data_IF_860432255736
#
_entry.id   IF_860432255736
#
_cell.length_a   1.000
_cell.length_b   1.000
_cell.length_c   1.000
_cell.angle_alpha   90.00
_cell.angle_beta   90.00
_cell.angle_gamma   90.00
#
_symmetry.space_group_name_H-M   'P 1'
#
loop_
_entity.id
_entity.type
_entity.pdbx_description
1 polymer ?
#
# COMPACT_ATOMS: atom_id res chain seq x y z
N UNK A 1 -17.93 5.59 -7.32
CA UNK A 1 -17.97 5.31 -5.79
C UNK A 1 -17.44 4.09 -5.95
N UNK A 2 -16.30 4.18 -5.20
CA UNK A 2 -15.09 2.77 -5.61
C UNK A 2 -14.88 2.12 -4.52
N UNK A 3 -15.90 1.38 -3.68
CA UNK A 3 -16.16 0.65 -2.43
C UNK A 3 -16.93 -0.94 -2.86
N UNK A 4 -16.29 -1.71 -2.39
CA UNK A 4 -17.00 -3.09 -2.44
C UNK A 4 -18.16 -3.02 -2.07
N UNK A 5 -19.45 -3.51 -2.13
CA UNK A 5 -20.37 -4.32 -1.71
C UNK A 5 -20.43 -4.54 -0.07
N UNK A 6 -21.42 -4.17 0.32
CA UNK A 6 -21.03 -3.93 1.96
C UNK A 6 -21.80 -5.59 2.36
N UNK A 7 -20.97 -6.10 2.85
CA UNK A 7 -21.21 -7.59 3.53
C UNK A 7 -22.58 -7.47 4.28
N UNK A 8 -23.07 -8.40 3.82
CA UNK A 8 -24.97 -9.00 4.53
C UNK A 8 -24.68 -9.33 6.16
N UNK A 9 -23.80 -9.64 6.43
CA UNK A 9 -23.35 -9.19 8.24
C UNK A 9 -22.92 -8.04 8.58
N UNK A 10 -22.65 -6.66 8.36
CA UNK A 10 -22.50 -5.51 8.31
C UNK A 10 -23.83 -5.39 9.72
N UNK A 11 -23.30 -4.86 10.41
CA UNK A 11 -24.23 -4.63 11.35
C UNK A 11 -24.75 -3.06 11.43
N UNK A 12 -23.73 -2.00 10.51
CA UNK A 12 -24.63 -0.83 10.31
C UNK A 12 -24.03 -0.34 8.92
N UNK A 13 -24.67 0.65 8.05
CA UNK A 13 -24.32 1.02 6.91
C UNK A 13 -22.72 1.53 6.99
N UNK A 14 -22.01 1.22 5.56
CA UNK A 14 -20.65 1.53 5.63
C UNK A 14 -20.51 3.22 5.92
N UNK A 15 -19.11 3.52 6.59
CA UNK A 15 -18.54 5.02 7.13
C UNK A 15 -17.44 5.03 6.03
N UNK A 16 -17.63 6.15 5.37
CA UNK A 16 -16.30 7.05 5.06
C UNK A 16 -15.03 7.53 5.99
N UNK A 17 -14.15 7.00 5.82
CA UNK A 17 -12.90 7.30 6.72
C UNK A 17 -11.88 7.71 5.91
N UNK A 18 -11.71 9.18 6.12
CA UNK A 18 -10.45 9.94 5.30
C UNK A 18 -9.48 9.74 6.36
N UNK A 19 -8.19 9.40 5.65
CA UNK A 19 -6.75 9.18 6.83
C UNK A 19 -5.92 10.27 5.93
N UNK A 20 -5.14 11.33 6.42
CA UNK A 20 -4.14 11.53 5.92
C UNK A 20 -2.90 10.71 5.81
N UNK A 21 -2.37 10.49 4.10
CA UNK A 21 -1.21 9.91 4.36
C UNK A 21 0.37 10.20 4.35
N UNK A 22 0.46 10.41 6.09
CA UNK A 22 1.43 11.13 6.69
C UNK A 22 2.68 9.86 6.21
N UNK A 23 2.56 8.64 6.04
CA UNK A 23 3.40 7.57 5.59
C UNK A 23 2.98 6.27 5.12
N UNK A 24 3.57 5.39 4.80
CA UNK A 24 2.78 4.40 3.74
C UNK A 24 2.14 3.43 4.20
N UNK A 25 2.77 3.06 5.55
CA UNK A 25 2.32 1.91 6.34
C UNK A 25 0.81 2.06 7.09
N UNK A 26 -0.35 1.98 5.74
CA UNK A 26 -1.55 1.51 6.36
C UNK A 26 -2.12 1.25 7.54
N UNK A 27 -1.77 -0.19 7.58
CA UNK A 27 -1.98 -0.17 9.21
C UNK A 27 -1.07 0.66 9.93
N UNK A 28 -0.13 1.81 10.21
CA UNK A 28 -0.16 1.71 11.18
C UNK A 28 -0.96 3.21 11.41
N UNK A 29 -1.20 3.94 10.15
CA UNK A 29 -2.10 4.93 9.81
C UNK A 29 -3.79 4.76 10.56
N UNK A 30 -4.29 3.28 10.33
CA UNK A 30 -5.46 3.04 10.34
C UNK A 30 -5.23 2.80 12.19
N UNK A 31 -4.05 2.07 12.88
CA UNK A 31 -4.35 2.07 14.41
C UNK A 31 -4.51 3.04 14.74
N UNK A 32 -3.90 4.48 14.37
CA UNK A 32 -3.35 5.58 15.25
C UNK A 32 -5.26 6.01 14.88
N UNK A 33 -5.54 6.12 14.19
CA UNK A 33 -7.16 6.53 14.06
C UNK A 33 -7.90 5.86 14.94
N UNK A 34 -7.69 4.41 14.88
CA UNK A 34 -8.59 3.10 15.81
C UNK A 34 -8.02 4.41 17.27
N UNK A 35 -6.74 4.43 17.46
CA UNK A 35 -6.72 4.55 18.76
C UNK A 35 -7.38 6.27 19.23
N UNK A 36 -7.20 7.26 18.32
CA UNK A 36 -8.01 8.40 18.55
C UNK A 36 -9.99 7.97 18.95
N UNK A 37 -10.51 7.14 17.76
CA UNK A 37 -12.06 6.65 17.98
C UNK A 37 -11.90 6.17 19.45
N UNK A 38 -11.22 5.64 20.14
CA UNK A 38 -11.17 4.75 21.24
C UNK A 38 -11.49 6.33 22.54
N UNK A 39 -10.20 6.40 22.38
CA UNK A 39 -9.73 7.92 23.71
C UNK A 39 -11.20 8.80 23.20
N UNK A 40 -12.00 9.01 22.14
CA UNK A 40 -13.59 9.70 21.94
C UNK A 40 -14.69 8.71 23.18
N UNK A 41 -14.55 7.47 22.98
CA UNK A 41 -15.13 6.32 23.16
C UNK A 41 -15.14 6.35 24.54
N UNK A 42 -13.95 6.28 25.69
CA UNK A 42 -13.74 6.36 27.07
C UNK A 42 -14.34 7.63 27.61
N UNK A 43 -14.43 9.30 26.97
CA UNK A 43 -15.12 10.49 27.02
C UNK A 43 -16.70 9.80 27.56
N UNK A 44 -17.28 8.73 26.63
CA UNK A 44 -18.31 9.19 26.56
C UNK A 44 -19.37 7.97 27.23
N UNK A 45 -18.29 6.89 27.76
CA UNK A 45 -18.90 5.32 28.05
C UNK A 45 -17.83 5.44 29.64
N UNK A 46 -18.26 5.04 30.64
CA UNK A 46 -17.92 5.00 31.72
C UNK A 46 -17.14 3.32 31.65
N UNK A 47 -16.48 2.89 30.61
CA UNK A 47 -15.91 1.70 30.30
C UNK A 47 -14.41 1.28 31.25
N UNK A 48 -14.44 0.90 32.17
CA UNK A 48 -13.47 0.59 33.42
C UNK A 48 -12.03 -0.13 33.11
N UNK A 49 -12.40 -0.32 32.08
CA UNK A 49 -10.75 -1.13 31.23
C UNK A 49 -10.12 -0.54 29.51
N UNK A 50 -10.57 0.39 29.18
CA UNK A 50 -9.82 1.25 27.93
C UNK A 50 -8.99 1.78 28.63
N UNK A 51 -7.88 1.56 29.26
CA UNK A 51 -6.89 1.59 29.52
C UNK A 51 -5.78 1.81 27.65
N UNK A 52 -5.71 3.37 28.10
CA UNK A 52 -4.97 3.19 26.25
C UNK A 52 -3.88 2.40 26.09
N UNK A 53 -4.48 0.94 25.23
CA UNK A 53 -3.32 0.47 24.40
C UNK A 53 -2.62 0.97 23.88
N UNK A 54 -1.08 1.16 23.83
CA UNK A 54 -0.43 1.54 23.44
C UNK A 54 -0.46 1.08 21.37
N UNK A 55 -0.37 2.24 20.69
CA UNK A 55 -1.10 1.85 19.17
C UNK A 55 -0.12 0.37 18.39
N UNK A 56 0.96 -0.34 18.96
CA UNK A 56 1.17 -1.35 18.86
C UNK A 56 0.42 -2.76 19.13
N UNK A 57 -0.67 -2.44 20.53
CA UNK A 57 -1.11 -3.54 20.61
C UNK A 57 -2.46 -3.83 19.90
N UNK A 58 -2.72 -2.53 18.88
CA UNK A 58 -4.36 -2.46 18.66
C UNK A 58 -4.01 -3.86 17.99
N UNK A 59 -5.28 -5.01 17.94
CA UNK A 59 -4.94 -6.14 16.57
C UNK A 59 -5.87 -5.87 15.73
N UNK A 60 -4.48 -5.30 14.50
CA UNK A 60 -4.65 -5.05 12.92
C UNK A 60 -4.47 -6.00 12.28
N UNK A 61 -4.91 -6.77 10.71
CA UNK A 61 -4.15 -7.78 10.43
C UNK A 61 -5.06 -7.13 8.71
N UNK A 62 -3.63 -7.24 7.89
CA UNK A 62 -4.36 -6.88 6.52
C UNK A 62 -4.86 -8.11 5.62
N UNK A 63 -5.83 -8.46 5.14
CA UNK A 63 -5.82 -9.53 3.83
C UNK A 63 -4.73 -9.22 2.58
N UNK A 64 -4.21 -10.41 2.79
CA UNK A 64 -3.07 -10.43 1.77
C UNK A 64 -3.78 -10.79 0.49
N UNK A 65 -4.87 -11.32 0.29
CA UNK A 65 -5.66 -11.18 -1.25
C UNK A 65 -6.09 -10.05 -1.59
N UNK A 66 -6.28 -9.46 -2.69
CA UNK A 66 -7.33 -8.18 -2.95
C UNK A 66 -8.84 -9.23 -2.59
N UNK A 67 -9.52 -8.49 -2.25
CA UNK A 67 -9.18 -6.93 -2.51
C UNK A 67 -8.85 -6.27 -1.17
N UNK A 68 -8.05 -5.57 -1.24
CA UNK A 68 -7.29 -4.93 0.52
C UNK A 68 -8.25 -4.42 1.18
N UNK A 69 -8.17 -5.11 2.43
CA UNK A 69 -8.83 -3.97 3.21
C UNK A 69 -8.12 -5.11 4.82
N UNK A 70 -8.39 -4.26 5.85
CA UNK A 70 -7.89 -4.19 7.26
C UNK A 70 -8.51 -4.54 7.90
N UNK A 71 -8.40 -5.88 8.97
CA UNK A 71 -9.45 -6.00 9.94
C UNK A 71 -9.14 -6.37 11.58
N UNK A 72 -9.86 -5.49 12.05
CA UNK A 72 -9.65 -5.18 13.72
C UNK A 72 -10.59 -6.20 14.41
N UNK A 73 -10.06 -6.74 15.57
CA UNK A 73 -10.67 -7.27 16.51
C UNK A 73 -10.76 -6.58 17.82
N UNK A 74 -10.58 -5.20 17.95
CA UNK A 74 -10.18 -4.49 18.72
C UNK A 74 -11.97 -4.15 20.24
N UNK A 75 -12.92 -4.06 19.36
CA UNK A 75 -13.90 -4.17 19.96
C UNK A 75 -14.42 -5.57 20.76
N UNK A 76 -14.25 -6.95 20.55
CA UNK A 76 -13.85 -7.74 20.71
C UNK A 76 -13.06 -8.42 22.07
N UNK A 77 -11.86 -7.61 21.76
CA UNK A 77 -11.03 -7.58 23.12
C UNK A 77 -11.51 -6.85 23.92
N UNK A 78 -12.16 -5.68 23.89
CA UNK A 78 -12.48 -4.54 24.94
C UNK A 78 -13.35 -4.52 25.57
N UNK A 79 -14.79 -5.33 24.43
CA UNK A 79 -16.53 -5.71 25.28
C UNK A 79 -17.05 -6.89 24.53
N UNK A 80 -16.48 -7.95 25.12
CA UNK A 80 -16.81 -9.21 24.24
C UNK A 80 -18.23 -9.58 24.40
N UNK A 81 -18.70 -9.36 25.33
CA UNK A 81 -20.47 -8.90 25.50
C UNK A 81 -21.33 -8.12 24.45
N UNK A 82 -20.89 -7.13 24.24
CA UNK A 82 -21.52 -5.92 23.47
C UNK A 82 -20.56 -5.59 22.24
N UNK A 83 -19.70 -6.48 21.27
CA UNK A 83 -18.72 -6.23 20.93
C UNK A 83 -19.29 -5.33 19.51
N UNK A 84 -20.55 -6.49 19.21
CA UNK A 84 -21.25 -5.67 17.94
C UNK A 84 -20.98 -3.78 17.83
N UNK A 85 -22.18 -3.67 19.17
CA UNK A 85 -22.94 -2.09 19.61
C UNK A 85 -21.32 -1.40 19.83
N UNK A 86 -19.81 -1.53 20.64
CA UNK A 86 -18.79 -0.90 20.66
C UNK A 86 -18.63 -0.66 19.29
N UNK A 87 -18.18 -2.10 18.16
CA UNK A 87 -17.70 -1.75 16.52
C UNK A 87 -18.68 -0.38 15.75
N UNK A 88 -19.59 -0.63 16.01
CA UNK A 88 -20.71 0.67 15.37
C UNK A 88 -20.35 1.90 15.68
N UNK A 89 -19.77 2.50 17.35
CA UNK A 89 -19.50 3.18 18.00
C UNK A 89 -18.32 3.78 17.29
N UNK A 90 -17.15 3.16 17.27
CA UNK A 90 -16.28 3.10 16.57
C UNK A 90 -16.07 3.40 15.27
N UNK A 91 -17.02 2.67 14.32
CA UNK A 91 -17.07 3.47 12.87
C UNK A 91 -17.74 4.72 12.74
N UNK A 92 -18.99 5.02 13.51
CA UNK A 92 -19.39 6.24 13.60
C UNK A 92 -18.24 7.45 14.08
N UNK A 93 -17.73 6.90 14.99
CA UNK A 93 -16.73 8.12 15.71
C UNK A 93 -15.57 8.01 14.46
N UNK A 94 -15.18 7.46 13.33
CA UNK A 94 -14.23 7.41 12.49
C UNK A 94 -14.61 8.36 11.70
N UNK A 95 -16.04 8.35 10.94
CA UNK A 95 -16.81 9.36 10.25
C UNK A 95 -16.33 10.84 10.65
N UNK A 96 -16.20 11.34 11.47
CA UNK A 96 -15.94 12.77 12.12
C UNK A 96 -14.47 12.85 11.33
N UNK A 97 -14.83 14.15 10.51
CA UNK A 97 -14.27 14.78 9.57
C UNK A 97 -12.91 15.54 10.58
N UNK A 98 -11.44 14.61 10.20
CA UNK A 98 -10.35 15.72 10.87
C UNK A 98 -10.36 17.09 10.26
N UNK A 99 -10.39 18.32 11.02
CA UNK A 99 -9.79 19.36 10.49
C UNK A 99 -8.56 19.33 9.58
N UNK A 100 -8.73 18.73 8.72
CA UNK A 100 -7.49 19.17 8.10
C UNK A 100 -6.79 20.18 7.10
N UNK A 101 -5.88 21.16 7.00
CA UNK A 101 -5.49 21.69 6.45
C UNK A 101 -5.19 21.29 4.82
N UNK A 102 -5.93 21.68 3.81
CA UNK A 102 -5.95 21.44 2.35
C UNK A 102 -4.73 20.66 1.67
N UNK A 103 -3.79 20.79 2.28
CA UNK A 103 -2.13 20.46 2.01
C UNK A 103 -1.72 19.16 1.58
N UNK A 104 -2.22 18.11 2.72
CA UNK A 104 -1.85 17.00 2.68
C UNK A 104 -2.73 15.87 2.06
N UNK A 105 -2.56 14.94 1.38
CA UNK A 105 -2.98 14.17 0.92
C UNK A 105 -3.88 13.11 1.42
N UNK A 106 -4.69 12.51 1.32
CA UNK A 106 -5.90 12.26 1.82
C UNK A 106 -5.87 10.82 1.40
N UNK A 107 -6.01 9.51 1.85
CA UNK A 107 -6.19 8.40 1.44
C UNK A 107 -7.83 7.72 2.51
N UNK A 108 -8.64 7.31 1.25
CA UNK A 108 -10.01 7.00 2.23
C UNK A 108 -10.46 5.41 1.87
N UNK A 109 -10.75 5.15 3.45
CA UNK A 109 -11.25 3.68 3.48
C UNK A 109 -12.42 3.86 3.49
N UNK A 110 -13.28 2.53 3.41
CA UNK A 110 -14.55 2.42 4.16
C UNK A 110 -14.63 1.23 5.70
N UNK A 111 -14.94 2.16 6.01
CA UNK A 111 -15.54 1.49 7.45
C UNK A 111 -16.65 0.37 7.81
N UNK A 112 -16.41 -0.40 8.03
CA UNK A 112 -17.70 -1.54 7.93
C UNK A 112 -17.30 -2.12 9.59
N UNK A 113 -18.28 -1.75 10.39
CA UNK A 113 -18.58 -3.00 11.39
C UNK A 113 -19.49 -3.97 11.78
N UNK A 114 -19.00 -4.82 11.79
CA UNK A 114 -19.64 -6.40 11.26
C UNK A 114 -20.53 -6.64 12.60
N UNK A 115 -21.70 -7.63 12.45
CA UNK A 115 -22.51 -8.23 13.66
C UNK A 115 -22.10 -9.01 14.72
N UNK A 116 -20.39 -9.20 14.49
CA UNK A 116 -19.70 -10.28 15.22
C UNK A 116 -18.73 -9.25 15.80
N UNK A 117 -18.93 -8.26 15.61
CA UNK A 117 -18.01 -7.16 16.68
C UNK A 117 -16.72 -6.70 16.06
N UNK A 118 -16.60 -7.59 14.42
CA UNK A 118 -15.34 -6.80 14.15
C UNK A 118 -15.16 -6.03 13.45
N UNK A 119 -13.99 -5.08 13.17
CA UNK A 119 -13.98 -3.76 12.39
C UNK A 119 -13.54 -4.05 10.91
N UNK A 120 -13.98 -3.86 9.74
CA UNK A 120 -12.99 -3.97 8.61
C UNK A 120 -13.24 -2.46 7.96
N UNK A 121 -11.72 -2.09 7.60
CA UNK A 121 -11.09 -1.56 6.68
C UNK A 121 -11.13 -1.55 5.24
N UNK A 122 -11.81 -1.40 4.06
CA UNK A 122 -11.64 -1.60 2.64
C UNK A 122 -11.42 -0.25 2.01
N UNK A 123 -9.98 -0.66 1.55
CA UNK A 123 -9.08 -0.01 0.87
C UNK A 123 -9.59 0.18 -0.87
N UNK A 124 -10.48 1.09 -1.64
CA UNK A 124 -10.94 1.52 -2.86
C UNK A 124 -9.66 1.61 -3.72
N UNK A 125 -10.49 1.31 -5.17
CA UNK A 125 -9.37 1.80 -5.98
C UNK A 125 -8.47 2.71 -6.26
N UNK A 126 -9.48 4.39 -5.98
CA UNK A 126 -8.91 5.47 -5.82
C UNK A 126 -7.89 5.87 -4.68
N UNK A 127 -8.19 5.12 -3.67
CA UNK A 127 -7.70 4.72 -2.70
C UNK A 127 -5.91 4.35 -3.06
N UNK A 128 -5.93 3.27 -3.74
CA UNK A 128 -4.93 2.55 -3.76
C UNK A 128 -4.16 3.59 -4.84
N UNK A 129 -5.19 3.77 -5.93
CA UNK A 129 -4.02 4.78 -6.71
C UNK A 129 -3.31 6.42 -5.91
N UNK A 130 -4.00 6.22 -5.25
CA UNK A 130 -3.44 7.34 -4.71
C UNK A 130 -2.24 7.10 -3.30
N UNK A 131 -2.14 5.66 -3.17
CA UNK A 131 -1.14 5.35 -2.48
C UNK A 131 -0.17 5.02 -3.14
N UNK A 132 -0.03 4.77 -4.46
CA UNK A 132 0.69 4.37 -5.38
C UNK A 132 1.67 5.50 -5.60
N UNK A 133 0.66 6.49 -5.85
CA UNK A 133 1.04 8.21 -6.40
C UNK A 133 2.03 8.21 -5.54
N UNK A 134 2.21 8.20 -4.27
CA UNK A 134 2.52 9.22 -3.27
C UNK A 134 3.82 7.92 -2.66
N UNK A 135 3.85 6.90 -3.01
CA UNK A 135 5.49 5.64 -2.95
C UNK A 135 6.34 6.90 -3.11
N UNK A 136 6.70 7.12 -3.80
CA UNK A 136 8.27 7.52 -4.29
C UNK A 136 8.32 9.09 -3.32
N UNK A 137 7.24 9.51 -2.69
CA UNK A 137 7.89 10.80 -1.87
C UNK A 137 7.66 10.40 -0.44
N UNK A 138 7.17 9.53 -0.28
CA UNK A 138 6.99 9.14 1.07
C UNK A 138 7.69 8.01 1.92
N UNK A 139 8.61 6.78 0.35
CA UNK A 139 8.78 6.21 0.50
C UNK A 139 10.65 6.28 1.33
N UNK A 140 10.88 6.17 2.34
CA UNK A 140 12.57 5.83 2.92
C UNK A 140 12.74 4.45 3.99
N UNK A 141 13.61 3.67 2.80
CA UNK A 141 14.47 2.72 3.96
C UNK A 141 14.65 3.14 5.02
N UNK A 142 14.61 3.37 5.93
CA UNK A 142 15.46 3.80 7.46
C UNK A 142 15.23 2.09 8.35
N UNK A 143 16.01 1.45 8.27
CA UNK A 143 16.24 0.43 8.90
C UNK A 143 17.86 -0.02 9.51
N UNK A 144 17.67 -0.48 10.78
CA UNK A 144 19.41 -0.68 11.38
C UNK A 144 19.98 -1.58 10.54
N UNK A 145 21.05 -1.29 10.43
CA UNK A 145 22.27 -2.21 9.45
C UNK A 145 22.21 -3.59 10.63
N UNK A 146 21.30 -4.79 9.76
CA UNK A 146 21.53 -6.05 10.70
C UNK A 146 22.60 -6.21 9.52
N UNK A 147 23.62 -6.98 10.44
CA UNK A 147 24.59 -7.48 9.48
C UNK A 147 24.28 -8.84 8.49
N UNK A 148 25.66 -8.33 7.56
CA UNK A 148 26.04 -9.21 5.99
C UNK A 148 24.73 -10.08 5.79
N UNK A 149 23.58 -9.85 5.21
CA UNK A 149 23.03 -11.21 5.00
C UNK A 149 23.27 -11.62 3.69
N UNK A 150 23.00 -13.29 4.07
CA UNK A 150 23.32 -13.83 3.21
C UNK A 150 22.18 -14.20 1.77
N UNK A 151 22.85 -13.29 0.64
CA UNK A 151 21.52 -13.12 0.16
C UNK A 151 22.68 -13.64 -1.73
N UNK A 152 21.20 -13.77 -2.67
CA UNK A 152 22.23 -13.92 -3.86
C UNK A 152 22.30 -12.76 -4.70
N UNK A 153 23.22 -11.76 -4.26
CA UNK A 153 23.09 -10.60 -5.28
C UNK A 153 23.33 -10.40 -6.15
N UNK A 154 23.97 -11.23 -7.05
CA UNK A 154 23.64 -11.34 -8.41
C UNK A 154 22.40 -11.62 -9.26
N UNK A 155 21.68 -12.18 -8.35
CA UNK A 155 20.52 -12.05 -8.84
C UNK A 155 19.38 -10.67 -8.39
N UNK A 156 20.06 -10.02 -7.90
CA UNK A 156 19.31 -8.98 -7.46
C UNK A 156 19.48 -8.03 -7.78
N UNK A 157 21.02 -7.67 -8.49
CA UNK A 157 20.95 -6.58 -9.12
C UNK A 157 21.06 -7.15 -10.94
N UNK A 158 20.33 -8.40 -11.65
CA UNK A 158 20.73 -8.49 -12.22
C UNK A 158 18.62 -7.99 -12.70
N UNK A 159 17.53 -8.25 -11.69
CA UNK A 159 16.53 -8.23 -11.57
C UNK A 159 16.16 -6.86 -11.89
N UNK A 160 17.06 -5.51 -10.97
CA UNK A 160 17.10 -4.49 -11.01
C UNK A 160 17.32 -3.76 -12.54
N UNK A 161 18.56 -4.31 -12.73
CA UNK A 161 19.06 -3.77 -14.09
C UNK A 161 18.10 -4.39 -15.48
N UNK A 162 17.33 -5.54 -15.10
CA UNK A 162 16.30 -5.93 -15.89
C UNK A 162 15.26 -4.87 -16.11
N UNK A 163 14.72 -4.26 -14.90
CA UNK A 163 13.97 -2.98 -14.95
C UNK A 163 14.49 -1.80 -15.46
N UNK A 164 15.68 -1.49 -15.23
CA UNK A 164 16.17 -0.45 -16.07
C UNK A 164 16.24 -0.52 -17.82
N UNK A 165 16.62 -1.35 -17.91
CA UNK A 165 16.27 -1.80 -19.79
C UNK A 165 14.72 -1.99 -20.28
N UNK A 166 13.59 -1.89 -19.35
CA UNK A 166 12.07 -1.89 -19.68
C UNK A 166 11.51 -0.69 -19.48
N UNK A 167 12.44 -0.20 -18.50
CA UNK A 167 11.55 1.18 -18.65
C UNK A 167 12.13 2.25 -19.68
N UNK A 168 13.79 1.64 -19.70
CA UNK A 168 14.16 2.52 -21.25
C UNK A 168 13.78 2.11 -22.73
N UNK A 169 12.99 0.59 -22.74
CA UNK A 169 12.17 0.56 -24.00
C UNK A 169 11.01 1.35 -23.56
N UNK A 170 10.22 1.49 -22.75
CA UNK A 170 9.35 2.17 -22.69
C UNK A 170 9.08 3.51 -23.14
N UNK A 171 10.63 4.16 -22.57
CA UNK A 171 10.83 5.70 -23.31
C UNK A 171 11.36 5.45 -24.70
N UNK A 172 11.73 4.97 -25.60
CA UNK A 172 11.85 4.51 -26.88
C UNK A 172 10.24 4.33 -27.64
N UNK A 173 9.62 3.65 -26.60
CA UNK A 173 8.12 3.41 -27.66
C UNK A 173 7.13 4.73 -27.31
N UNK A 174 7.85 6.01 -26.52
CA UNK A 174 6.81 6.86 -26.16
C UNK A 174 6.36 6.66 -25.24
N UNK A 175 6.19 5.55 -24.26
CA UNK A 175 4.98 5.44 -23.14
C UNK A 175 5.20 6.45 -22.10
N UNK A 176 6.79 6.46 -21.66
CA UNK A 176 7.17 7.58 -20.63
C UNK A 176 7.80 8.21 -20.69
N UNK A 177 8.39 9.36 -20.34
CA UNK A 177 9.79 10.04 -19.89
C UNK A 177 10.20 9.60 -18.72
N UNK A 178 11.82 9.31 -18.50
CA UNK A 178 12.63 9.42 -17.56
C UNK A 178 13.86 10.26 -17.47
N UNK A 179 14.32 10.45 -15.97
CA UNK A 179 15.56 11.03 -15.81
C UNK A 179 16.10 10.20 -15.54
N UNK A 180 17.56 10.28 -15.57
CA UNK A 180 18.96 9.52 -15.08
C UNK A 180 18.65 8.33 -14.23
N UNK A 181 18.78 7.27 -14.87
CA UNK A 181 18.44 5.71 -14.34
C UNK A 181 19.71 5.62 -12.63
N UNK A 182 20.58 6.48 -13.09
CA UNK A 182 21.91 6.43 -12.57
C UNK A 182 22.01 6.72 -11.35
N UNK A 183 20.86 8.15 -11.00
CA UNK A 183 20.76 8.96 -10.24
C UNK A 183 19.65 8.30 -8.77
N UNK A 184 20.16 8.16 -7.24
CA UNK A 184 19.52 8.00 -6.16
C UNK A 184 18.27 8.74 -6.12
N UNK A 185 16.87 8.75 -6.50
CA UNK A 185 15.72 9.33 -6.55
C UNK A 185 14.98 8.55 -7.48
N UNK A 186 13.09 9.20 -7.69
CA UNK A 186 12.23 8.90 -8.37
C UNK A 186 12.76 9.22 -9.68
N UNK A 187 12.87 8.70 -10.99
CA UNK A 187 13.26 9.47 -12.51
C UNK A 187 12.02 9.27 -13.10
N UNK A 188 10.73 9.09 -12.73
CA UNK A 188 9.47 9.29 -13.58
C UNK A 188 9.06 10.97 -13.68
N UNK A 189 9.44 11.08 -14.45
CA UNK A 189 9.01 12.27 -15.60
C UNK A 189 7.49 12.65 -16.17
N UNK A 190 6.94 11.63 -17.24
CA UNK A 190 5.76 11.68 -17.57
C UNK A 190 5.49 10.24 -17.97
N UNK A 191 4.23 10.03 -18.20
CA UNK A 191 2.79 10.82 -17.81
C UNK A 191 2.68 11.37 -16.46
N UNK A 192 2.39 12.46 -15.64
CA UNK A 192 2.28 12.58 -14.19
C UNK A 192 0.70 13.03 -14.33
N UNK A 193 -0.13 12.82 -13.50
CA UNK A 193 0.13 11.71 -13.08
C UNK A 193 0.18 9.99 -13.33
N UNK A 194 0.56 9.42 -12.80
CA UNK A 194 0.66 7.92 -13.66
C UNK A 194 -0.76 7.85 -14.23
N UNK A 195 -1.21 6.92 -15.07
CA UNK A 195 -3.16 6.71 -15.25
C UNK A 195 -3.51 5.72 -14.77
N UNK A 196 -3.31 5.70 -12.80
CA UNK A 196 -4.09 4.25 -12.53
C UNK A 196 -5.04 4.10 -12.83
N UNK A 197 -5.83 4.81 -12.98
CA UNK A 197 -7.85 4.98 -13.11
C UNK A 197 -7.67 4.45 -14.46
N UNK A 198 -9.35 3.97 -14.32
CA UNK A 198 -9.92 4.10 -15.75
C UNK A 198 -10.69 5.32 -15.77
N UNK A 199 -10.66 5.57 -16.75
CA UNK A 199 -11.57 7.37 -16.86
C UNK A 199 -12.66 6.87 -16.77
N UNK A 200 -13.31 5.69 -17.30
CA UNK A 200 -14.96 5.55 -17.36
C UNK A 200 -15.65 5.00 -15.77
N UNK A 201 -14.85 4.00 -14.99
CA UNK A 201 -15.48 3.85 -13.71
C UNK A 201 -14.83 3.86 -12.74
N UNK A 202 -13.28 5.04 -12.48
CA UNK A 202 -12.77 5.53 -11.12
C UNK A 202 -11.73 3.87 -10.89
N UNK A 203 -11.82 2.70 -11.31
CA UNK A 203 -11.90 1.09 -10.86
C UNK A 203 -9.89 1.66 -11.06
N UNK A 204 -8.68 0.56 -10.45
CA UNK A 204 -7.93 0.90 -11.15
C UNK A 204 -7.39 0.05 -11.90
N UNK A 205 -6.63 0.41 -13.35
CA UNK A 205 -6.55 -0.40 -14.65
C UNK A 205 -5.52 -1.56 -14.54
N UNK A 206 -5.01 -1.70 -13.70
CA UNK A 206 -4.14 -2.84 -13.09
C UNK A 206 -4.86 -3.89 -12.42
N UNK A 207 -5.73 -4.67 -13.00
CA UNK A 207 -6.28 -5.84 -12.70
C UNK A 207 -5.86 -7.29 -12.57
N UNK A 208 -5.24 -7.42 -13.18
CA UNK A 208 -4.04 -8.85 -13.77
C UNK A 208 -3.70 -9.45 -12.06
N UNK A 209 -3.76 -10.70 -11.92
CA UNK A 209 -3.03 -11.07 -10.63
C UNK A 209 -1.77 -11.30 -10.52
N UNK A 210 -0.90 -10.60 -11.23
CA UNK A 210 0.70 -10.74 -10.87
C UNK A 210 0.76 -8.89 -10.76
N UNK A 211 -0.43 -8.25 -11.63
CA UNK A 211 -0.02 -6.53 -10.89
C UNK A 211 -0.44 -6.79 -9.51
N UNK A 212 -1.43 -7.41 -9.12
CA UNK A 212 -2.01 -7.00 -8.01
C UNK A 212 -1.04 -8.13 -6.88
N UNK A 213 -0.37 -8.82 -7.38
CA UNK A 213 0.70 -9.30 -6.39
C UNK A 213 1.91 -8.60 -6.47
N UNK A 214 2.39 -7.85 -7.53
CA UNK A 214 3.27 -6.93 -7.08
C UNK A 214 3.10 -5.76 -6.18
N UNK A 215 1.74 -5.16 -6.36
CA UNK A 215 1.32 -4.29 -5.16
C UNK A 215 1.43 -4.74 -3.93
N UNK A 216 1.19 -6.20 -3.73
CA UNK A 216 1.03 -6.57 -2.77
C UNK A 216 2.11 -5.95 -1.81
N UNK A 217 2.88 -7.01 -2.64
CA UNK A 217 5.03 -6.77 -2.20
C UNK A 217 4.89 -5.68 -1.55
N UNK A 218 5.19 -4.19 -2.48
CA UNK A 218 5.41 -3.16 -2.05
C UNK A 218 4.72 -2.79 -1.09
N UNK A 219 3.35 -3.26 -0.49
CA UNK A 219 2.74 -2.91 1.03
C UNK A 219 3.36 -3.77 1.46
N UNK A 220 3.84 -5.03 1.55
CA UNK A 220 4.29 -6.15 2.57
C UNK A 220 5.10 -5.75 2.98
N UNK A 221 6.74 -4.78 1.67
CA UNK A 221 7.88 -4.31 2.22
C UNK A 221 7.52 -3.07 3.47
N UNK A 222 6.46 -2.24 3.17
CA UNK A 222 6.32 -1.00 3.81
C UNK A 222 5.69 -1.11 5.14
N UNK A 223 5.18 -2.16 5.30
CA UNK A 223 4.68 -2.60 6.29
C UNK A 223 5.15 -3.79 7.39
N UNK A 224 6.69 -4.22 6.76
CA UNK A 224 7.44 -5.59 7.06
C UNK A 224 7.81 -5.03 8.76
N UNK A 225 7.73 -5.74 9.71
CA UNK A 225 8.41 -6.08 11.14
C UNK A 225 9.96 -5.76 10.42
N UNK A 226 10.32 -5.13 11.81
CA UNK A 226 11.87 -4.87 11.88
C UNK A 226 12.69 -6.39 12.00
N UNK A 227 12.06 -6.94 12.42
CA UNK A 227 12.54 -8.45 12.58
C UNK A 227 12.85 -9.36 11.01
N UNK A 228 11.98 -8.81 9.89
CA UNK A 228 12.22 -9.38 8.72
C UNK A 228 13.28 -9.01 7.88
N UNK A 229 14.40 -9.79 7.74
CA UNK A 229 15.52 -9.42 6.78
C UNK A 229 14.92 -8.74 5.49
N UNK A 230 16.19 -7.68 5.37
CA UNK A 230 15.83 -7.15 4.42
C UNK A 230 15.98 -7.70 3.02
N UNK A 231 17.21 -9.31 2.66
CA UNK A 231 17.27 -9.65 1.43
C UNK A 231 15.93 -10.57 1.22
N UNK A 232 15.36 -11.06 2.61
CA UNK A 232 14.06 -12.37 1.99
C UNK A 232 12.96 -11.04 1.23
N UNK A 233 13.49 -9.86 1.99
CA UNK A 233 12.00 -8.84 1.23
C UNK A 233 12.57 -8.52 -0.44
N UNK A 234 13.41 -8.17 -0.66
CA UNK A 234 14.35 -7.90 -1.86
C UNK A 234 13.93 -9.22 -3.10
N UNK A 235 14.40 -10.05 -2.30
CA UNK A 235 14.15 -11.89 -3.04
C UNK A 235 12.55 -11.83 -3.61
N UNK A 236 11.93 -11.66 -2.55
CA UNK A 236 9.95 -11.53 -2.54
C UNK A 236 9.86 -10.76 -3.78
N UNK A 237 10.13 -9.23 -3.86
CA UNK A 237 10.16 -8.52 -5.18
C UNK A 237 10.69 -8.89 -6.64
N UNK A 238 11.83 -9.13 -6.31
CA UNK A 238 12.40 -9.89 -7.02
C UNK A 238 11.40 -10.81 -7.68
N UNK A 239 11.18 -11.80 -7.49
CA UNK A 239 10.68 -13.15 -7.71
C UNK A 239 9.08 -12.08 -8.02
N UNK A 240 8.61 -11.43 -7.93
CA UNK A 240 7.45 -10.96 -8.07
C UNK A 240 7.38 -9.92 -9.18
N UNK A 241 8.21 -8.72 -9.76
CA UNK A 241 8.62 -8.70 -10.32
C UNK A 241 9.06 -9.10 -11.94
N UNK A 242 9.97 -10.53 -11.55
CA UNK A 242 9.77 -11.49 -12.76
C UNK A 242 8.82 -12.10 -13.11
N UNK A 243 7.86 -12.36 -12.35
CA UNK A 243 6.44 -13.07 -12.57
C UNK A 243 5.36 -11.83 -12.97
N UNK A 244 5.88 -10.68 -12.75
CA UNK A 244 4.64 -9.54 -13.39
C UNK A 244 5.32 -9.38 -14.69
N UNK A 245 6.59 -9.54 -14.88
CA UNK A 245 7.24 -9.22 -16.36
C UNK A 245 6.66 -10.44 -17.50
N UNK A 246 6.79 -11.59 -16.68
CA UNK A 246 6.48 -12.91 -17.79
C UNK A 246 5.22 -13.03 -17.96
N UNK A 247 4.57 -12.44 -17.27
CA UNK A 247 2.91 -12.72 -17.36
C UNK A 247 2.07 -11.31 -17.90
N UNK A 248 3.33 -10.48 -17.74
CA UNK A 248 2.37 -8.75 -18.03
C UNK A 248 2.86 -8.37 -19.84
N UNK A 249 1.70 -8.43 -20.85
CA UNK A 249 2.28 -7.96 -21.94
C UNK A 249 2.11 -6.07 -22.14
N UNK A 250 3.06 -5.57 -21.58
CA UNK A 250 3.39 -4.38 -21.06
C UNK A 250 3.24 -3.37 -22.76
N UNK A 251 4.45 -4.54 -23.78
CA UNK A 251 4.11 -3.59 -24.78
C UNK A 251 3.21 -4.27 -26.17
N UNK A 252 2.50 -5.31 -25.92
CA UNK A 252 1.63 -5.76 -26.65
C UNK A 252 0.38 -4.60 -27.39
N UNK A 253 0.00 -4.05 -26.70
CA UNK A 253 -1.01 -3.14 -27.19
C UNK A 253 -0.89 -1.88 -26.97
N UNK A 254 -0.37 -1.15 -27.25
CA UNK A 254 0.33 -0.02 -27.10
C UNK A 254 -0.39 0.60 -28.18
N UNK A 255 -0.80 1.00 -29.17
CA UNK A 255 -1.53 1.32 -29.90
C UNK A 255 -3.04 1.61 -29.63
N UNK A 256 -3.87 0.13 -28.67
CA UNK A 256 -4.92 0.26 -28.30
C UNK A 256 -5.14 0.63 -26.76
N UNK A 257 -4.14 0.55 -25.92
CA UNK A 257 -4.32 0.40 -24.33
C UNK A 257 -3.16 1.08 -23.89
N UNK A 258 -2.61 2.72 -24.58
CA UNK A 258 -1.43 3.09 -24.04
C UNK A 258 -1.31 3.34 -22.78
N UNK A 259 -2.21 3.90 -21.80
CA UNK A 259 -2.65 3.86 -20.45
C UNK A 259 -2.71 2.70 -19.73
N UNK A 260 -2.58 1.23 -20.29
CA UNK A 260 -2.74 0.29 -19.53
C UNK A 260 -1.09 -0.07 -19.57
N UNK A 261 -0.28 0.30 -20.76
CA UNK A 261 1.07 -0.05 -20.52
C UNK A 261 1.58 1.08 -19.73
N UNK A 262 1.15 2.11 -19.67
CA UNK A 262 2.13 3.21 -18.84
C UNK A 262 1.86 3.08 -17.10
N UNK A 263 0.52 2.60 -16.96
CA UNK A 263 0.11 1.95 -16.24
C UNK A 263 1.21 0.95 -14.97
N UNK A 264 1.35 0.09 -16.22
CA UNK A 264 2.50 -1.18 -16.06
C UNK A 264 3.82 -0.80 -16.06
N UNK A 265 4.37 0.27 -16.78
CA UNK A 265 5.24 0.94 -16.51
C UNK A 265 5.84 1.88 -15.15
N UNK A 266 5.23 2.02 -14.98
CA UNK A 266 4.75 3.50 -13.83
C UNK A 266 4.87 1.95 -12.24
N UNK A 267 4.02 0.75 -12.67
CA UNK A 267 3.97 -0.16 -11.45
C UNK A 267 5.64 -0.69 -11.30
N UNK A 268 6.41 -0.97 -12.63
CA UNK A 268 7.66 -0.87 -12.63
C UNK A 268 8.39 -0.37 -12.20
N UNK A 269 8.34 0.50 -12.42
CA UNK A 269 9.62 2.05 -11.67
C UNK A 269 8.90 1.88 -10.68
N UNK A 270 8.30 2.09 -9.63
CA UNK A 270 8.08 2.06 -8.32
C UNK A 270 8.47 0.77 -7.76
N UNK A 271 8.87 -0.49 -8.23
CA UNK A 271 9.44 -2.02 -7.83
C UNK A 271 10.77 -2.02 -8.07
N UNK A 272 11.21 -1.33 -9.19
CA UNK A 272 12.59 -0.93 -9.77
C UNK A 272 13.28 0.02 -8.13
N UNK A 273 12.42 1.07 -8.47
CA UNK A 273 12.81 2.48 -7.19
C UNK A 273 12.83 1.98 -5.74
N UNK A 274 11.72 0.98 -5.06
CA UNK A 274 11.77 0.72 -3.85
C UNK A 274 13.35 -0.83 -3.75
N UNK A 275 13.30 -1.64 -4.87
CA UNK A 275 14.56 -2.87 -5.01
C UNK A 275 15.89 -1.99 -4.65
N UNK A 276 15.88 -0.35 -5.48
CA UNK A 276 16.96 0.05 -5.62
C UNK A 276 17.53 0.19 -4.00
N UNK A 277 16.58 0.80 -3.45
CA UNK A 277 16.59 1.55 -1.92
C UNK A 277 16.67 0.16 -1.16
N UNK A 278 16.24 -1.18 -0.89
CA UNK A 278 16.87 -2.43 -0.33
C UNK A 278 17.94 -2.88 -0.64
N UNK A 279 18.25 -2.46 -1.71
CA UNK A 279 19.76 -2.91 -2.38
C UNK A 279 20.95 -1.96 -1.89
N UNK A 280 20.86 -0.67 -2.17
CA UNK A 280 21.65 0.44 -1.94
C UNK A 280 21.30 0.49 -0.29
N UNK A 281 20.97 1.08 0.48
CA UNK A 281 20.51 1.35 1.87
C UNK A 281 20.37 0.21 2.60
N UNK A 282 19.66 -0.83 2.26
CA UNK A 282 19.43 -2.00 3.45
C UNK A 282 20.77 -3.15 3.38
N UNK A 283 20.77 -3.54 1.65
CA UNK A 283 22.11 -4.52 1.81
C UNK A 283 23.78 -3.82 1.51
N UNK A 284 23.62 -2.74 1.31
CA UNK A 284 24.81 -1.81 1.04
C UNK A 284 25.75 -3.13 -0.52
N UNK A 285 24.27 -3.18 -1.27
CA UNK A 285 25.04 -3.78 -2.82
C UNK A 285 24.80 -2.02 -3.67
N UNK A 286 25.45 -2.26 -4.50
CA UNK A 286 25.15 -1.29 -5.46
C UNK A 286 24.07 -1.84 -6.66
N UNK A 287 22.94 -0.96 -6.97
CA UNK A 287 22.44 -1.14 -8.12
C UNK A 287 22.29 -0.95 -9.52
N UNK A 288 22.86 -1.80 -10.48
CA UNK A 288 23.14 -1.79 -11.64
C UNK A 288 22.37 -1.32 -12.62
N UNK A 289 22.31 -0.46 -13.57
CA UNK A 289 21.33 0.21 -14.42
C UNK A 289 21.45 -0.28 -15.83
N UNK A 290 22.34 -1.19 -15.99
CA UNK A 290 22.31 -2.02 -16.85
C UNK A 290 23.48 -2.76 -17.46
N UNK A 291 23.47 -4.53 -17.97
CA UNK A 291 25.23 -4.56 -18.10
C UNK A 291 25.37 -4.93 -19.58
#
# INVERSE_FOLDING_TARGET
>A
MDFYPVPENAFSAAVDLAVVLRGLALKQLLKQQLLRALLLVDETISCSKITPTAVDNIPLFRNKSYPIFYRSAIALTLAPHNSAILAQKIAQLLSSPNQTTNTEPEIRFQAIALTNGWLEFHLGDRGLAMWLDNVPRLFSWERSKRGREKSNLWALQYVHARCCSLLRLGQRERLLEIGELSQIGWQWLAPYPIPWLRSDLEGLRLIAPVERLLIQQLLDIVEAPTSVSTAKLAENLSRAILSFEQNCRIFAVIEQKPQLSQARLGLLALAQFVLRQLLQQGLQIEAPTGF
#
